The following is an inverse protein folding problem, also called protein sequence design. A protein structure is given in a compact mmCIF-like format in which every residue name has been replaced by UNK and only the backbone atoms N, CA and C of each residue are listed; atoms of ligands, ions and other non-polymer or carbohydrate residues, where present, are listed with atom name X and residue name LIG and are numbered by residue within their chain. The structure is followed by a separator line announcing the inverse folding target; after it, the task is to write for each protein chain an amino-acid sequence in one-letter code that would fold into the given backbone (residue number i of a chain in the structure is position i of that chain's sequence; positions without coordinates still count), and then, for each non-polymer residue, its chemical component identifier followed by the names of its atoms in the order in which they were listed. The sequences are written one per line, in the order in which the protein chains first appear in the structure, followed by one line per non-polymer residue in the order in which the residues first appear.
data_IF_971958324804
#
_entry.id   IF_971958324804
#
_cell.length_a   1.000
_cell.length_b   1.000
_cell.length_c   1.000
_cell.angle_alpha   90.00
_cell.angle_beta   90.00
_cell.angle_gamma   90.00
#
_symmetry.space_group_name_H-M   'P 1'
#
loop_
_entity.id
_entity.type
_entity.pdbx_description
1 polymer ?
#
# COMPACT_ATOMS: atom_id res chain seq x y z
N UNK A 1 16.02 9.37 75.70
CA UNK A 1 14.97 10.61 75.80
C UNK A 1 14.11 10.57 74.41
N UNK A 2 13.17 10.23 74.70
CA UNK A 2 11.32 10.21 75.08
C UNK A 2 11.04 11.74 73.81
N UNK A 3 9.38 11.50 72.91
CA UNK A 3 8.49 10.65 73.04
C UNK A 3 7.86 10.63 71.78
N UNK A 4 7.50 9.33 70.87
CA UNK A 4 6.39 8.73 71.49
C UNK A 4 5.41 9.14 70.73
N UNK A 5 4.65 8.71 69.81
CA UNK A 5 3.02 9.20 68.88
C UNK A 5 2.69 7.90 68.28
N UNK A 6 2.84 6.57 68.34
CA UNK A 6 1.50 5.97 68.50
C UNK A 6 0.44 6.14 68.01
N UNK A 7 -0.42 5.30 66.52
CA UNK A 7 -1.05 3.84 67.08
C UNK A 7 -1.22 3.38 66.09
N UNK A 8 -0.95 2.03 65.61
CA UNK A 8 -1.93 0.88 65.43
C UNK A 8 -2.70 1.15 64.13
N UNK A 9 -3.28 0.39 63.33
CA UNK A 9 -3.84 -1.35 63.56
C UNK A 9 -4.22 -1.67 62.03
N UNK A 10 -3.44 -2.89 61.40
CA UNK A 10 -3.98 -3.92 60.73
C UNK A 10 -5.56 -3.76 59.34
N UNK A 11 -5.35 -4.55 58.95
CA UNK A 11 -5.82 -4.94 57.60
C UNK A 11 -6.47 -3.84 56.48
N UNK A 12 -6.34 -4.31 55.27
CA UNK A 12 -7.50 -5.32 54.57
C UNK A 12 -6.96 -5.80 53.10
N UNK A 13 -7.23 -7.03 52.96
CA UNK A 13 -7.10 -7.53 51.45
C UNK A 13 -8.37 -6.87 50.88
N UNK A 14 -8.23 -6.24 50.15
CA UNK A 14 -9.38 -5.45 49.18
C UNK A 14 -8.84 -6.25 47.54
N UNK A 15 -9.40 -7.10 47.35
CA UNK A 15 -10.07 -7.38 46.49
C UNK A 15 -11.38 -6.19 45.74
N UNK A 16 -10.78 -5.68 44.61
CA UNK A 16 -12.14 -4.89 44.14
C UNK A 16 -12.13 -5.87 42.07
N UNK A 17 -13.19 -6.30 42.09
CA UNK A 17 -13.41 -5.97 40.91
C UNK A 17 -14.17 -4.94 40.43
N UNK A 18 -14.16 -4.77 39.27
CA UNK A 18 -14.92 -3.82 37.82
C UNK A 18 -14.86 -2.20 37.99
N UNK A 19 -14.15 -1.98 36.96
CA UNK A 19 -14.51 -0.61 36.39
C UNK A 19 -14.51 0.21 35.06
N UNK A 20 -14.32 -0.54 34.04
CA UNK A 20 -14.11 -0.13 32.67
C UNK A 20 -13.33 1.24 32.22
N UNK A 21 -12.82 1.12 31.00
CA UNK A 21 -12.09 1.40 30.34
C UNK A 21 -11.05 2.50 30.03
N UNK A 22 -10.10 2.34 29.07
CA UNK A 22 -9.53 3.31 27.64
C UNK A 22 -8.42 2.67 27.20
N UNK A 23 -9.15 2.58 25.56
CA UNK A 23 -8.40 1.69 24.87
C UNK A 23 -6.81 1.94 24.78
N UNK A 24 -5.80 0.96 25.32
CA UNK A 24 -4.47 0.62 24.11
C UNK A 24 -4.82 -0.10 23.07
N UNK A 25 -4.38 0.71 22.09
CA UNK A 25 -4.59 0.10 20.60
C UNK A 25 -4.05 -0.71 20.51
N UNK A 26 -5.14 -1.61 19.88
CA UNK A 26 -5.02 -3.40 19.69
C UNK A 26 -3.70 -2.90 18.75
N UNK A 27 -2.45 -3.57 18.43
CA UNK A 27 -1.82 -3.81 17.53
C UNK A 27 -2.77 -4.55 16.24
N UNK A 28 -2.57 -4.36 15.05
CA UNK A 28 -3.07 -4.82 13.32
C UNK A 28 -3.35 -5.80 13.95
N UNK A 29 -5.29 -6.06 14.60
CA UNK A 29 -5.87 -7.54 14.67
C UNK A 29 -5.26 -8.72 14.31
N UNK A 30 -4.25 -9.67 14.73
CA UNK A 30 -4.18 -10.40 13.76
C UNK A 30 -5.35 -11.59 12.80
N UNK A 31 -5.21 -11.45 11.73
CA UNK A 31 -6.04 -11.46 10.48
C UNK A 31 -6.01 -13.60 10.70
N UNK A 32 -6.79 -13.77 11.36
CA UNK A 32 -7.12 -14.92 11.32
C UNK A 32 -8.17 -15.36 9.83
N UNK A 33 -7.56 -15.87 8.69
CA UNK A 33 -7.97 -16.24 7.79
C UNK A 33 -8.93 -17.66 7.98
N UNK A 34 -10.26 -17.33 8.08
CA UNK A 34 -10.85 -19.06 8.08
C UNK A 34 -10.86 -20.11 7.41
N UNK A 35 -10.10 -19.77 5.81
CA UNK A 35 -9.88 -20.36 4.36
C UNK A 35 -8.85 -19.72 3.93
N UNK A 36 -8.11 -20.40 3.35
CA UNK A 36 -6.58 -19.54 2.52
C UNK A 36 -7.21 -18.94 1.41
N UNK A 37 -6.59 -17.95 1.10
CA UNK A 37 -7.23 -16.99 0.16
C UNK A 37 -6.21 -16.95 -0.75
N UNK A 38 -6.51 -16.33 -2.62
CA UNK A 38 -5.40 -16.24 -3.47
C UNK A 38 -5.85 -14.86 -3.94
N UNK A 39 -4.75 -13.93 -3.67
CA UNK A 39 -5.04 -12.81 -4.70
C UNK A 39 -4.70 -12.34 -5.62
N UNK A 40 -4.96 -12.13 -7.02
CA UNK A 40 -4.68 -11.80 -8.07
C UNK A 40 -4.05 -10.44 -8.11
N UNK A 41 -3.23 -10.36 -8.65
CA UNK A 41 -1.95 -9.77 -8.72
C UNK A 41 -1.96 -8.71 -10.57
N UNK A 42 -1.81 -7.99 -10.89
CA UNK A 42 -1.88 -7.66 -12.12
C UNK A 42 -0.62 -6.62 -12.23
N UNK A 43 0.59 -6.41 -12.99
CA UNK A 43 1.54 -5.47 -12.92
C UNK A 43 1.88 -5.53 -14.79
N UNK A 44 2.39 -4.37 -15.37
CA UNK A 44 2.85 -3.92 -16.29
C UNK A 44 4.98 -4.36 -16.71
N UNK A 45 5.16 -4.56 -15.56
CA UNK A 45 6.54 -4.94 -15.98
C UNK A 45 7.19 -6.12 -16.60
N UNK A 46 8.53 -6.12 -17.04
CA UNK A 46 8.94 -6.97 -18.07
C UNK A 46 10.25 -7.13 -17.77
N UNK A 47 11.15 -8.01 -18.22
CA UNK A 47 12.09 -8.51 -18.31
C UNK A 47 12.98 -8.77 -16.59
N UNK A 48 13.87 -7.76 -15.85
CA UNK A 48 14.73 -8.38 -14.89
C UNK A 48 13.59 -7.86 -13.25
N UNK A 49 12.73 -6.43 -14.19
CA UNK A 49 11.79 -6.00 -12.85
C UNK A 49 10.89 -6.74 -12.68
N UNK A 50 10.28 -7.63 -13.88
CA UNK A 50 9.08 -8.67 -13.30
C UNK A 50 9.67 -9.77 -12.62
N UNK A 51 10.71 -10.23 -13.03
CA UNK A 51 11.45 -11.23 -12.56
C UNK A 51 11.82 -11.07 -11.21
N UNK A 52 12.11 -9.71 -10.59
CA UNK A 52 12.22 -9.37 -9.00
C UNK A 52 10.95 -9.15 -8.41
N UNK A 53 10.27 -8.54 -8.69
CA UNK A 53 8.58 -8.46 -8.43
C UNK A 53 8.28 -10.07 -7.89
N UNK A 54 8.12 -10.80 -8.86
CA UNK A 54 7.45 -12.14 -8.73
C UNK A 54 8.27 -13.10 -7.65
N UNK A 55 9.58 -12.76 -7.64
CA UNK A 55 10.83 -13.32 -6.51
C UNK A 55 9.91 -12.59 -5.53
N UNK A 56 9.76 -11.76 -5.11
CA UNK A 56 9.32 -10.73 -3.91
C UNK A 56 7.99 -11.66 -3.40
N UNK A 57 6.99 -11.50 -4.32
CA UNK A 57 5.62 -12.28 -4.27
C UNK A 57 5.88 -13.59 -4.03
N UNK A 58 6.41 -14.31 -4.36
CA UNK A 58 6.82 -16.29 -4.15
C UNK A 58 7.07 -15.51 -2.56
N UNK A 59 8.26 -15.25 -2.28
CA UNK A 59 9.20 -15.23 -1.24
C UNK A 59 7.77 -14.65 0.09
N UNK A 60 7.03 -13.70 -0.13
CA UNK A 60 5.75 -13.80 0.08
C UNK A 60 5.03 -14.85 0.76
N UNK A 61 4.88 -15.26 -0.36
CA UNK A 61 3.72 -16.22 -0.72
C UNK A 61 3.81 -17.58 0.67
N UNK A 62 5.58 -18.13 0.42
CA UNK A 62 6.41 -19.09 0.81
C UNK A 62 6.43 -18.74 2.27
N UNK A 63 6.08 -17.26 2.98
CA UNK A 63 6.42 -17.07 4.52
C UNK A 63 5.38 -16.47 5.18
N UNK A 64 5.37 -14.95 5.08
CA UNK A 64 4.41 -14.66 5.99
C UNK A 64 2.97 -14.58 5.41
N UNK A 65 3.20 -14.80 4.28
CA UNK A 65 1.67 -15.60 3.25
C UNK A 65 0.89 -16.45 4.14
N UNK A 66 2.17 -17.57 3.54
CA UNK A 66 1.79 -18.97 4.21
C UNK A 66 1.24 -18.67 5.36
N UNK A 67 2.05 -18.35 6.36
CA UNK A 67 1.69 -18.86 8.02
C UNK A 67 0.36 -17.94 7.96
N UNK A 68 -0.56 -17.05 7.28
CA UNK A 68 -1.63 -16.02 7.23
C UNK A 68 -2.49 -16.74 6.23
N UNK A 69 -2.23 -17.88 5.41
CA UNK A 69 -3.25 -18.72 4.48
C UNK A 69 -3.25 -17.67 3.41
N UNK A 70 -2.75 -16.65 3.15
CA UNK A 70 -2.52 -16.19 1.60
C UNK A 70 -1.86 -16.41 0.93
N UNK A 71 -1.94 -16.55 -0.69
CA UNK A 71 -1.16 -16.66 -1.77
C UNK A 71 -1.21 -15.28 -2.79
N UNK A 72 -0.46 -15.07 -3.28
CA UNK A 72 -0.44 -13.81 -4.46
C UNK A 72 -0.15 -15.11 -5.61
N UNK A 73 -1.01 -14.59 -6.89
CA UNK A 73 -0.85 -14.82 -8.18
C UNK A 73 -0.92 -13.63 -8.93
N UNK A 74 0.78 -13.76 -9.48
CA UNK A 74 1.23 -12.27 -10.41
C UNK A 74 0.85 -12.88 -11.71
N UNK A 75 0.25 -11.62 -12.63
CA UNK A 75 -0.01 -12.02 -13.86
C UNK A 75 0.93 -10.13 -14.86
N UNK A 76 2.04 -10.59 -15.34
CA UNK A 76 2.26 -9.67 -16.22
C UNK A 76 1.22 -9.32 -17.67
N UNK A 77 1.40 -8.22 -17.30
CA UNK A 77 0.44 -7.67 -18.76
C UNK A 77 1.31 -6.91 -19.65
N UNK A 78 1.63 -7.10 -21.60
CA UNK A 78 1.91 -5.91 -21.74
C UNK A 78 2.59 -4.54 -22.28
N UNK A 79 2.60 -4.02 -20.88
CA UNK A 79 2.84 -2.85 -20.61
C UNK A 79 1.38 -1.99 -20.38
N UNK A 80 1.55 -1.14 -19.89
CA UNK A 80 0.47 0.33 -19.20
C UNK A 80 -0.78 0.40 -19.97
N UNK A 81 -0.41 0.79 -20.92
CA UNK A 81 -2.02 0.94 -22.17
C UNK A 81 -2.62 -0.03 -22.18
N UNK A 82 -1.68 -1.51 -22.52
CA UNK A 82 -2.40 -3.05 -22.46
C UNK A 82 -2.95 -3.18 -21.10
N UNK A 83 -2.61 -2.95 -19.78
CA UNK A 83 -3.34 -2.97 -18.31
C UNK A 83 -4.47 -1.98 -18.44
N UNK A 84 -4.01 -1.01 -18.69
CA UNK A 84 -5.18 0.04 -18.58
C UNK A 84 -6.41 -0.42 -19.19
N UNK A 85 -6.31 -0.76 -20.68
CA UNK A 85 -7.37 -1.40 -21.59
C UNK A 85 -7.90 -2.30 -21.21
N UNK A 86 -7.11 -3.43 -20.54
CA UNK A 86 -7.97 -4.29 -19.83
C UNK A 86 -8.90 -4.17 -18.75
N UNK A 87 -8.24 -3.42 -17.75
CA UNK A 87 -9.40 -2.43 -16.51
C UNK A 87 -10.18 -2.03 -16.66
N UNK A 88 -10.16 -1.17 -18.09
CA UNK A 88 -11.52 -0.40 -18.13
C UNK A 88 -12.26 -1.25 -18.96
N UNK A 89 -11.94 -2.27 -19.77
CA UNK A 89 -13.14 -2.95 -20.52
C UNK A 89 -13.64 -4.27 -19.61
N UNK A 90 -12.67 -4.65 -18.27
CA UNK A 90 -13.10 -5.50 -17.78
C UNK A 90 -14.11 -5.10 -16.39
N UNK A 91 -13.90 -3.78 -16.34
CA UNK A 91 -14.60 -2.85 -15.49
C UNK A 91 -16.48 -2.42 -15.70
N UNK A 92 -15.98 -2.28 -17.20
CA UNK A 92 -17.36 -1.62 -18.45
C UNK A 92 -19.19 -2.45 -17.95
N UNK A 93 -18.71 -3.82 -16.64
CA UNK A 93 -19.85 -4.50 -16.85
C UNK A 93 -20.37 -5.14 -18.45
N UNK A 94 -19.52 -5.02 -19.25
CA UNK A 94 -19.84 -5.08 -20.88
C UNK A 94 -19.20 -6.79 -20.76
N UNK A 95 -19.88 -8.42 -20.61
CA UNK A 95 -19.38 -9.28 -21.28
C UNK A 95 -18.06 -9.92 -21.02
N UNK A 96 -17.51 -9.21 -20.71
CA UNK A 96 -15.70 -9.94 -21.22
C UNK A 96 -15.33 -10.80 -20.13
N UNK A 97 -15.41 -11.83 -20.73
CA UNK A 97 -14.57 -13.36 -19.98
C UNK A 97 -13.68 -12.57 -19.02
N UNK A 98 -13.76 -12.41 -17.98
CA UNK A 98 -12.55 -12.02 -16.39
C UNK A 98 -13.54 -11.05 -16.01
N UNK A 99 -12.27 -11.40 -14.33
CA UNK A 99 -12.44 -10.13 -13.54
C UNK A 99 -11.59 -8.57 -13.27
N UNK A 100 -12.11 -8.05 -12.90
CA UNK A 100 -10.68 -7.35 -12.25
C UNK A 100 -9.97 -7.98 -11.30
N UNK A 101 -8.45 -7.62 -11.17
CA UNK A 101 -7.31 -8.41 -10.51
C UNK A 101 -7.94 -7.17 -8.83
N UNK A 102 -7.61 -8.55 -8.08
CA UNK A 102 -7.51 -7.55 -6.27
C UNK A 102 -6.43 -6.59 -6.50
N UNK A 103 -5.82 -6.90 -6.75
CA UNK A 103 -4.26 -5.92 -6.95
C UNK A 103 -4.00 -5.41 -8.34
N UNK A 104 -3.52 -4.63 -8.31
CA UNK A 104 -2.74 -3.94 -9.61
C UNK A 104 -2.09 -2.43 -9.20
N UNK A 105 -1.14 -2.48 -10.43
CA UNK A 105 -0.14 -1.15 -11.05
C UNK A 105 -0.89 -0.94 -11.50
N UNK A 106 -1.14 0.67 -11.21
CA UNK A 106 -2.06 1.49 -11.96
C UNK A 106 -1.42 2.86 -12.28
N UNK A 107 -1.86 4.00 -12.88
CA UNK A 107 -1.30 5.03 -13.01
C UNK A 107 -2.86 5.97 -12.57
N UNK A 108 -2.65 6.98 -12.05
CA UNK A 108 -3.60 8.10 -11.49
C UNK A 108 -4.94 8.33 -12.77
N UNK A 109 -4.87 8.36 -14.16
CA UNK A 109 -6.06 8.42 -15.03
C UNK A 109 -6.26 7.46 -15.09
N UNK A 110 -6.30 6.24 -15.04
CA UNK A 110 -6.52 5.26 -15.18
C UNK A 110 -7.17 4.70 -13.84
N UNK A 111 -6.78 4.87 -12.61
CA UNK A 111 -8.21 4.93 -11.25
C UNK A 111 -8.78 5.54 -11.34
N UNK A 112 -9.16 7.10 -11.81
CA UNK A 112 -9.81 8.44 -11.60
C UNK A 112 -11.10 7.46 -12.65
N UNK A 113 -10.63 7.10 -13.69
CA UNK A 113 -11.96 6.19 -14.76
C UNK A 113 -12.41 5.05 -13.72
N UNK A 114 -12.05 4.16 -13.00
CA UNK A 114 -12.60 3.18 -12.30
C UNK A 114 -13.16 3.50 -11.15
N UNK A 115 -12.49 4.27 -10.58
CA UNK A 115 -13.20 5.27 -9.16
C UNK A 115 -14.81 5.56 -9.96
N UNK A 116 -14.82 6.63 -11.34
CA UNK A 116 -16.30 6.87 -11.80
C UNK A 116 -16.94 5.77 -11.64
N UNK A 117 -16.71 4.52 -11.98
CA UNK A 117 -17.26 3.15 -12.11
C UNK A 117 -17.66 2.37 -10.90
N UNK A 118 -17.20 2.76 -9.73
CA UNK A 118 -17.32 2.24 -8.66
C UNK A 118 -16.23 0.74 -8.24
N UNK A 119 -15.31 1.02 -8.90
CA UNK A 119 -14.30 -0.41 -8.88
C UNK A 119 -12.86 -0.42 -8.11
N UNK A 120 -12.69 1.11 -7.26
CA UNK A 120 -12.00 1.18 -6.46
C UNK A 120 -12.23 1.58 -4.72
N UNK A 121 -11.69 0.58 -4.55
CA UNK A 121 -12.01 1.26 -2.71
C UNK A 121 -11.13 2.05 -2.78
N UNK A 122 -11.73 2.64 -1.53
CA UNK A 122 -11.28 3.56 -0.39
C UNK A 122 -10.42 3.03 0.71
N UNK A 123 -8.99 3.45 0.19
CA UNK A 123 -8.28 2.91 1.71
C UNK A 123 -7.93 3.63 2.61
N UNK A 124 -8.33 4.35 2.81
CA UNK A 124 -8.99 5.50 4.19
C UNK A 124 -9.63 4.49 5.48
N UNK A 125 -10.73 3.96 4.41
CA UNK A 125 -11.39 2.92 5.73
C UNK A 125 -10.52 1.00 5.83
N UNK A 126 -9.26 1.61 5.26
CA UNK A 126 -8.33 -0.20 5.83
C UNK A 126 -7.37 0.05 6.49
N UNK A 127 -6.96 1.65 6.18
CA UNK A 127 -5.74 1.81 6.77
C UNK A 127 -5.46 2.35 7.51
N UNK A 128 -4.84 2.34 8.89
CA UNK A 128 -4.96 3.20 10.01
C UNK A 128 -3.62 4.70 9.64
N UNK A 129 -3.45 5.64 10.25
CA UNK A 129 -2.56 6.92 10.01
C UNK A 129 -0.99 6.14 10.39
N UNK A 130 -0.76 5.01 11.19
CA UNK A 130 0.13 4.50 11.50
C UNK A 130 0.92 3.48 10.73
N UNK A 131 -0.27 2.73 9.37
CA UNK A 131 0.36 2.50 8.69
C UNK A 131 0.81 3.24 7.23
N UNK A 132 0.12 4.34 7.15
CA UNK A 132 0.51 5.14 6.05
C UNK A 132 1.76 5.83 6.65
N UNK A 133 2.09 6.13 7.74
CA UNK A 133 2.97 6.91 8.51
C UNK A 133 4.64 6.82 7.65
N UNK A 134 4.84 5.08 7.32
CA UNK A 134 5.85 4.69 6.52
C UNK A 134 6.08 5.75 5.47
N UNK A 135 5.19 6.04 4.84
CA UNK A 135 4.92 6.44 3.65
C UNK A 135 5.56 8.05 3.57
N UNK A 136 6.12 8.93 2.88
CA UNK A 136 5.94 10.40 2.29
C UNK A 136 4.46 10.93 1.89
N UNK A 137 4.16 12.07 3.07
CA UNK A 137 2.90 12.87 2.89
C UNK A 137 2.44 12.85 1.39
N UNK A 138 3.76 13.68 1.05
CA UNK A 138 3.50 14.23 -0.55
C UNK A 138 3.29 13.28 -1.54
N UNK A 139 3.73 11.35 -1.40
CA UNK A 139 3.45 10.42 -2.11
C UNK A 139 2.09 10.14 -1.68
N UNK A 140 1.57 9.99 -0.51
CA UNK A 140 0.19 9.68 -0.39
C UNK A 140 -0.98 10.76 -1.19
N UNK A 141 -0.54 12.04 -1.25
CA UNK A 141 -1.33 13.19 -1.74
C UNK A 141 -1.59 12.87 -3.45
N UNK A 142 -0.34 12.34 -3.76
CA UNK A 142 -0.66 11.83 -5.68
C UNK A 142 -1.56 10.53 -5.68
N UNK A 143 -1.99 9.26 -4.47
CA UNK A 143 -2.73 8.59 -4.36
C UNK A 143 -4.58 9.06 -3.63
N UNK A 144 -4.41 10.40 -3.73
CA UNK A 144 -5.74 10.88 -2.73
C UNK A 144 -6.44 11.31 -4.07
N UNK A 145 -7.70 10.39 -4.53
CA UNK A 145 -7.87 10.67 -5.72
C UNK A 145 -9.88 11.23 -5.89
N UNK A 146 -10.44 11.55 -6.85
CA UNK A 146 -11.68 12.02 -6.95
C UNK A 146 -12.35 13.15 -5.98
N UNK A 147 -13.23 12.87 -6.07
CA UNK A 147 -13.95 14.45 -5.75
C UNK A 147 -14.05 14.51 -3.84
N UNK A 148 -14.10 13.64 -3.26
CA UNK A 148 -13.73 13.80 -1.70
C UNK A 148 -12.05 12.87 -1.08
N UNK A 149 -11.36 13.22 -2.43
CA UNK A 149 -9.69 12.92 -1.87
C UNK A 149 -9.46 12.19 -1.08
N UNK A 150 -10.06 11.07 -1.49
CA UNK A 150 -10.01 9.37 -0.24
C UNK A 150 -8.79 9.11 -1.08
N UNK A 151 -7.96 8.38 -0.32
CA UNK A 151 -6.38 7.31 -0.56
C UNK A 151 -7.34 6.35 -1.38
N UNK A 152 -7.01 6.37 -2.78
CA UNK A 152 -7.24 4.75 -3.76
C UNK A 152 -5.93 4.38 -4.06
N UNK A 153 -4.96 4.95 -3.91
CA UNK A 153 -3.90 4.14 -4.42
C UNK A 153 -2.69 4.15 -3.26
N UNK A 154 -1.91 3.39 -3.22
CA UNK A 154 -0.20 3.10 -2.53
C UNK A 154 0.51 3.48 -3.21
N UNK A 155 1.39 4.31 -2.60
CA UNK A 155 2.98 4.52 -3.83
C UNK A 155 3.84 3.48 -3.43
N UNK A 156 3.97 2.87 -5.01
CA UNK A 156 4.99 1.68 -4.80
C UNK A 156 6.24 1.92 -5.53
N UNK A 157 6.25 2.65 -6.96
CA UNK A 157 7.04 3.39 -7.58
C UNK A 157 7.18 4.44 -7.99
N UNK A 158 7.77 6.06 -7.53
CA UNK A 158 7.75 7.20 -8.18
C UNK A 158 8.92 7.06 -8.95
N UNK A 159 9.28 7.51 -10.39
CA UNK A 159 10.38 8.22 -11.17
C UNK A 159 9.82 9.89 -11.02
N UNK A 160 11.50 10.22 -11.39
CA UNK A 160 11.60 11.45 -11.32
C UNK A 160 12.07 11.99 -13.15
N UNK A 161 11.80 12.66 -13.68
CA UNK A 161 12.28 12.94 -14.84
C UNK A 161 13.58 13.58 -14.83
N UNK A 162 14.40 13.10 -15.42
CA UNK A 162 15.68 13.78 -15.42
C UNK A 162 16.11 14.21 -17.32
N UNK A 163 16.78 14.97 -17.33
CA UNK A 163 17.21 15.39 -18.26
C UNK A 163 19.11 14.33 -18.38
N UNK A 164 19.49 13.47 -19.05
CA UNK A 164 20.97 13.27 -19.43
C UNK A 164 21.42 13.52 -20.65
N UNK A 165 22.52 14.16 -20.49
CA UNK A 165 23.25 14.81 -21.90
C UNK A 165 24.57 13.96 -21.83
N UNK A 166 24.52 13.30 -23.19
CA UNK A 166 25.97 13.24 -23.42
C UNK A 166 27.09 14.09 -22.82
N UNK A 167 28.35 14.03 -22.06
CA UNK A 167 28.93 14.81 -21.63
C UNK A 167 30.24 14.90 -22.73
N UNK A 168 30.58 14.22 -23.56
CA UNK A 168 31.42 14.52 -24.43
C UNK A 168 31.09 15.18 -25.96
N UNK A 169 29.74 15.26 -25.77
CA UNK A 169 28.67 15.56 -27.01
C UNK A 169 28.34 17.45 -27.07
N UNK A 170 28.05 17.33 -25.47
CA UNK A 170 27.51 18.60 -24.43
C UNK A 170 29.24 19.05 -24.69
N UNK A 171 30.20 19.07 -24.18
CA UNK A 171 31.48 19.69 -24.24
C UNK A 171 31.93 20.24 -25.45
N UNK A 172 32.20 19.08 -26.39
CA UNK A 172 31.50 19.46 -28.22
C UNK A 172 31.22 20.74 -28.63
N UNK A 173 29.67 20.40 -28.55
CA UNK A 173 28.79 21.50 -28.76
C UNK A 173 29.10 22.75 -27.74
N UNK A 174 29.25 23.27 -26.43
CA UNK A 174 29.50 24.20 -25.73
C UNK A 174 30.57 24.99 -26.43
N UNK A 175 31.67 24.00 -26.78
CA UNK A 175 33.19 24.64 -27.44
C UNK A 175 33.06 25.43 -28.16
N UNK A 176 31.96 24.87 -28.99
CA UNK A 176 31.74 25.71 -30.70
C UNK A 176 30.70 26.67 -30.48
N UNK A 177 29.57 26.95 -29.54
CA UNK A 177 28.59 27.51 -29.53
C UNK A 177 28.58 28.70 -28.53
N UNK A 178 29.88 29.72 -27.95
CA UNK A 178 30.38 30.07 -26.95
C UNK A 178 28.57 31.20 -25.96
N UNK A 179 27.83 31.36 -27.24
CA UNK A 179 26.75 31.73 -26.72
C UNK A 179 25.87 31.46 -25.84
N UNK A 180 25.89 29.97 -25.93
CA UNK A 180 25.56 29.01 -24.28
C UNK A 180 26.32 28.98 -24.11
#
# INVERSE_FOLDING_TARGET
MLKIGRWLLTFVLTTQLLGMGSCQGSPLSELELNDPVTISFYHYYSGEQAAELEQQITTFSQTVGKDRGISVLAKGVAGVAQLSDYLLTHSAGSGGQGGLPDLMLIYPDTALELIGRDQLVNLDRYLTPEDLSVFPDSYLDHGRLGKNNHLYLLPYVRASEVVAVNQADWQAFAARNKRY
#
